data_IF_977607154925
#
_entry.id   IF_977607154925
#
_cell.length_a   1.000
_cell.length_b   1.000
_cell.length_c   1.000
_cell.angle_alpha   90.00
_cell.angle_beta   90.00
_cell.angle_gamma   90.00
#
_symmetry.space_group_name_H-M   'P 1'
#
loop_
_entity.id
_entity.type
_entity.pdbx_description
1 polymer ?
#
# COMPACT_ATOMS: atom_id res chain seq x y z
N UNK A 1 41.11 -3.55 -6.66
CA UNK A 1 40.38 -3.92 -7.78
C UNK A 1 39.02 -4.88 -6.88
N UNK A 2 39.14 -4.58 -5.73
CA UNK A 2 37.75 -5.69 -4.96
C UNK A 2 36.78 -4.10 -4.78
N UNK A 3 36.90 -2.91 -4.37
CA UNK A 3 36.24 -2.22 -3.84
C UNK A 3 35.05 -1.85 -5.25
N UNK A 4 35.84 -1.73 -6.73
CA UNK A 4 34.75 -1.83 -7.53
C UNK A 4 33.55 -2.37 -7.73
N UNK A 5 33.61 -3.86 -7.65
CA UNK A 5 33.01 -4.37 -7.71
C UNK A 5 31.45 -3.95 -6.70
N UNK A 6 31.62 -3.96 -5.87
CA UNK A 6 30.70 -3.63 -4.59
C UNK A 6 30.07 -2.31 -4.86
N UNK A 7 30.89 -0.95 -5.51
CA UNK A 7 30.38 -0.18 -5.50
C UNK A 7 29.44 -0.25 -6.95
N UNK A 8 29.55 -0.82 -7.62
CA UNK A 8 28.56 -1.24 -8.71
C UNK A 8 26.98 -2.15 -8.71
N UNK A 9 27.28 -3.23 -6.79
CA UNK A 9 26.46 -4.02 -6.99
C UNK A 9 25.58 -2.62 -6.10
N UNK A 10 26.38 -1.98 -5.50
CA UNK A 10 25.15 -0.77 -4.64
C UNK A 10 24.59 0.34 -5.17
N UNK A 11 25.23 0.67 -6.60
CA UNK A 11 24.24 1.27 -7.48
C UNK A 11 23.07 0.47 -8.54
N UNK A 12 23.57 -0.78 -8.79
CA UNK A 12 22.42 -1.63 -9.22
C UNK A 12 20.96 -1.47 -8.48
N UNK A 13 21.88 -2.24 -6.98
CA UNK A 13 20.40 -1.87 -5.76
C UNK A 13 19.71 -0.79 -5.98
N UNK A 14 20.14 0.12 -5.79
CA UNK A 14 20.00 1.64 -5.74
C UNK A 14 19.50 1.94 -6.66
N UNK A 15 19.76 1.54 -8.22
CA UNK A 15 18.31 2.13 -9.18
C UNK A 15 17.68 0.96 -9.20
N UNK A 16 17.56 0.20 -8.98
CA UNK A 16 16.24 -1.04 -8.84
C UNK A 16 15.52 -0.13 -7.79
N UNK A 17 16.05 -0.06 -6.50
CA UNK A 17 14.78 0.47 -5.22
C UNK A 17 14.20 2.26 -5.74
N UNK A 18 14.84 2.18 -6.54
CA UNK A 18 14.51 3.78 -7.27
C UNK A 18 13.24 3.67 -8.12
N UNK A 19 13.50 2.51 -9.11
CA UNK A 19 12.56 2.39 -9.92
C UNK A 19 11.33 1.36 -9.48
N UNK A 20 11.36 1.10 -8.27
CA UNK A 20 10.51 0.38 -7.20
C UNK A 20 9.78 1.93 -6.69
N UNK A 21 10.56 2.75 -6.13
CA UNK A 21 9.56 3.76 -5.59
C UNK A 21 8.94 4.23 -6.86
N UNK A 22 9.73 4.45 -7.75
CA UNK A 22 8.96 5.56 -8.96
C UNK A 22 7.55 4.64 -9.75
N UNK A 23 7.21 3.53 -9.15
CA UNK A 23 6.49 2.43 -9.87
C UNK A 23 4.89 3.12 -8.64
N UNK A 24 5.43 2.34 -7.03
CA UNK A 24 4.56 3.07 -6.10
C UNK A 24 4.67 4.24 -5.95
N UNK A 25 5.05 5.49 -6.65
CA UNK A 25 4.66 6.90 -6.43
C UNK A 25 3.45 6.78 -7.30
N UNK A 26 3.76 6.51 -8.33
CA UNK A 26 2.63 6.34 -9.43
C UNK A 26 1.42 5.46 -9.36
N UNK A 27 1.59 4.73 -8.27
CA UNK A 27 0.15 3.97 -7.92
C UNK A 27 -0.46 4.74 -7.10
N UNK A 28 0.29 5.50 -6.23
CA UNK A 28 0.10 6.39 -5.46
C UNK A 28 -0.92 7.17 -5.85
N UNK A 29 -0.62 7.61 -6.74
CA UNK A 29 -1.19 9.00 -7.45
C UNK A 29 -2.46 8.78 -8.49
N UNK A 30 -2.31 7.66 -8.77
CA UNK A 30 -3.43 7.30 -10.10
C UNK A 30 -4.50 6.20 -9.06
N UNK A 31 -4.43 5.91 -7.76
CA UNK A 31 -5.18 4.36 -7.81
C UNK A 31 -5.51 4.91 -6.28
N UNK A 32 -6.98 4.10 -5.42
CA UNK A 32 -6.77 3.84 -4.26
C UNK A 32 -6.36 3.21 -3.72
N UNK A 33 -5.51 3.24 -2.58
CA UNK A 33 -4.18 2.47 -1.95
C UNK A 33 -4.17 2.34 -0.46
N UNK A 34 -4.41 1.07 0.42
CA UNK A 34 -4.55 1.13 1.58
C UNK A 34 -3.53 0.38 1.78
N UNK A 35 -3.07 0.50 3.00
CA UNK A 35 -2.07 -0.77 3.59
C UNK A 35 -2.68 -1.03 5.16
N UNK A 36 -2.77 -2.40 4.88
CA UNK A 36 -3.44 -3.11 6.37
C UNK A 36 -2.51 -3.99 7.09
N UNK A 37 -2.29 -4.16 8.30
CA UNK A 37 -2.22 -4.88 9.19
C UNK A 37 -2.44 -6.38 9.27
N UNK A 38 -1.50 -7.06 9.39
CA UNK A 38 -2.29 -8.93 9.15
C UNK A 38 -3.56 -9.02 10.13
N UNK A 39 -3.79 -8.20 10.96
CA UNK A 39 -5.19 -8.43 11.63
C UNK A 39 -6.28 -7.24 10.97
N UNK A 40 -6.19 -7.15 9.52
CA UNK A 40 -7.06 -6.13 8.93
C UNK A 40 -6.98 -4.70 9.40
N UNK A 41 -6.42 -4.17 10.24
CA UNK A 41 -6.43 -2.56 11.12
C UNK A 41 -5.63 -2.04 9.51
N UNK A 42 -6.23 -0.99 9.56
CA UNK A 42 -5.81 0.23 8.30
C UNK A 42 -3.83 1.18 9.11
N UNK A 43 -2.94 0.77 8.36
CA UNK A 43 -1.80 1.16 9.03
C UNK A 43 -1.88 2.98 8.03
N UNK A 44 -2.09 3.03 7.00
CA UNK A 44 -1.89 3.75 6.04
C UNK A 44 -2.83 3.84 4.63
N UNK A 45 -3.72 4.55 4.31
CA UNK A 45 -4.22 4.92 3.48
C UNK A 45 -4.18 6.51 2.32
N UNK A 46 -4.03 6.27 1.29
CA UNK A 46 -3.88 7.57 0.11
C UNK A 46 -5.06 8.53 -0.14
N UNK A 47 -4.97 9.68 -0.54
CA UNK A 47 -5.76 10.64 -0.41
C UNK A 47 -7.02 9.64 -1.41
N UNK A 48 -6.30 9.06 -2.62
CA UNK A 48 -7.39 8.43 -3.46
C UNK A 48 -8.41 7.61 -2.85
N UNK A 49 -8.09 7.01 -2.00
CA UNK A 49 -8.33 5.87 -1.10
C UNK A 49 -9.86 6.53 -0.24
N UNK A 50 -9.11 7.98 0.01
CA UNK A 50 -9.89 8.40 1.47
C UNK A 50 -11.07 9.46 0.78
N UNK A 51 -10.80 9.65 -0.76
CA UNK A 51 -11.40 9.70 -1.42
C UNK A 51 -12.80 9.10 -2.14
N UNK A 52 -12.66 8.73 -2.72
CA UNK A 52 -13.48 7.27 -2.97
C UNK A 52 -14.58 6.36 -2.03
N UNK A 53 -13.95 6.38 -0.70
CA UNK A 53 -14.65 5.91 0.81
C UNK A 53 -15.28 6.89 1.12
N UNK A 54 -14.72 7.93 0.67
CA UNK A 54 -15.76 8.92 1.65
C UNK A 54 -15.27 9.67 3.09
N UNK A 55 -14.38 9.52 3.19
CA UNK A 55 -13.50 9.57 4.57
C UNK A 55 -12.23 10.63 4.45
N UNK A 56 -12.27 10.79 5.85
CA UNK A 56 -11.32 11.67 6.22
C UNK A 56 -9.58 10.64 6.76
N UNK A 57 -9.08 11.20 6.92
CA UNK A 57 -7.82 10.43 7.44
C UNK A 57 -8.15 10.43 8.63
N UNK A 58 -8.21 11.18 9.45
CA UNK A 58 -8.23 11.01 10.84
C UNK A 58 -9.35 10.01 11.65
N UNK A 59 -10.45 9.54 10.97
CA UNK A 59 -11.97 8.96 11.07
C UNK A 59 -10.93 7.30 10.89
N UNK A 60 -10.23 6.89 10.03
CA UNK A 60 -9.41 5.98 9.53
C UNK A 60 -8.75 4.98 11.04
N UNK A 61 -8.16 5.65 11.81
CA UNK A 61 -7.51 5.22 13.12
C UNK A 61 -8.72 4.05 13.97
N UNK A 62 -10.00 3.88 13.94
CA UNK A 62 -10.77 3.33 14.20
C UNK A 62 -11.60 2.13 13.24
N UNK A 63 -11.06 2.01 12.07
CA UNK A 63 -11.41 1.37 11.42
C UNK A 63 -10.89 0.37 10.92
N UNK A 64 -11.61 -1.03 10.20
CA UNK A 64 -10.72 -1.58 9.66
C UNK A 64 -11.31 -2.12 8.13
N UNK A 65 -10.63 -3.01 7.51
CA UNK A 65 -10.55 -3.19 6.28
C UNK A 65 -12.50 -3.87 6.25
N UNK A 66 -12.99 -4.29 6.89
CA UNK A 66 -14.24 -4.76 6.90
C UNK A 66 -15.63 -3.62 6.78
N UNK A 67 -15.17 -2.69 7.62
CA UNK A 67 -15.75 -1.36 7.22
C UNK A 67 -16.23 -0.71 5.62
N UNK A 68 -15.11 -1.04 5.36
CA UNK A 68 -15.48 -0.77 3.43
C UNK A 68 -15.40 -2.11 2.40
N UNK A 69 -16.00 -3.08 3.14
CA UNK A 69 -16.17 -4.03 2.09
C UNK A 69 -17.89 -3.63 1.81
N UNK A 70 -18.40 -4.14 0.72
CA UNK A 70 -19.99 -4.68 0.83
C UNK A 70 -20.50 -5.71 1.30
N UNK A 71 -21.32 -5.77 2.07
CA UNK A 71 -21.88 -6.93 2.85
C UNK A 71 -21.98 -8.30 2.07
N UNK A 72 -21.81 -8.17 0.93
CA UNK A 72 -22.03 -9.39 -0.23
C UNK A 72 -20.25 -9.97 -0.11
N UNK A 73 -19.71 -9.15 -0.27
CA UNK A 73 -17.60 -9.40 0.14
C UNK A 73 -17.61 -10.03 1.39
N UNK A 74 -18.35 -9.79 2.22
CA UNK A 74 -17.86 -10.14 3.98
C UNK A 74 -18.37 -11.20 4.16
N UNK A 75 -19.49 -11.79 3.54
CA UNK A 75 -19.86 -13.84 3.39
C UNK A 75 -19.39 -14.33 2.21
N UNK A 76 -18.26 -13.69 1.23
CA UNK A 76 -17.62 -14.19 0.62
C UNK A 76 -16.74 -15.51 1.38
N UNK A 77 -16.45 -16.55 0.75
CA UNK A 77 -14.90 -17.61 1.61
C UNK A 77 -14.06 -16.78 1.44
N UNK A 78 -13.90 -16.13 0.07
CA UNK A 78 -12.31 -15.26 -0.06
C UNK A 78 -12.36 -14.06 0.65
N UNK A 79 -13.82 -13.80 2.01
CA UNK A 79 -12.98 -12.22 2.65
C UNK A 79 -12.39 -13.01 4.44
N UNK A 80 -12.89 -14.28 4.18
CA UNK A 80 -12.62 -14.96 5.64
C UNK A 80 -11.00 -15.73 5.37
N UNK A 81 -10.89 -15.87 4.62
CA UNK A 81 -9.47 -16.66 4.34
C UNK A 81 -8.30 -15.85 4.55
#
# INVERSE_FOLDING_TARGET
>A
MFGNKNKAELTAMKAQVDGLNGLTSALEKSMAVVELSLDGKILRANDNFLAAMGYRAEELTTKTHRDFCEPEILRSREYAD
#
